data_IF_405339472633
#
_entry.id   IF_405339472633
#
_cell.length_a   1.000
_cell.length_b   1.000
_cell.length_c   1.000
_cell.angle_alpha   90.00
_cell.angle_beta   90.00
_cell.angle_gamma   90.00
#
_symmetry.space_group_name_H-M   'P 1'
#
loop_
_entity.id
_entity.type
_entity.pdbx_description
1 polymer ?
#
# COMPACT_ATOMS: atom_id res chain seq x y z
N UNK A 1 -2.29 -16.83 -8.86
CA UNK A 1 -1.43 -16.15 -8.93
C UNK A 1 -1.00 -16.61 -7.21
N UNK A 2 0.08 -16.11 -6.99
CA UNK A 2 0.60 -16.91 -5.77
C UNK A 2 1.54 -15.65 -5.45
N UNK A 3 0.81 -14.82 -4.46
CA UNK A 3 1.05 -13.27 -3.98
C UNK A 3 0.95 -13.63 -2.02
N UNK A 4 2.10 -12.64 -2.00
CA UNK A 4 2.15 -13.09 0.00
C UNK A 4 2.49 -14.24 0.35
N UNK A 5 3.09 -14.80 -0.85
CA UNK A 5 2.97 -16.59 -0.02
C UNK A 5 4.16 -16.69 1.14
N UNK A 6 5.28 -16.21 0.90
CA UNK A 6 6.40 -16.09 1.30
C UNK A 6 6.34 -14.81 3.23
N UNK A 7 6.70 -16.00 4.18
CA UNK A 7 6.77 -15.00 4.93
C UNK A 7 7.61 -13.08 5.15
N UNK A 8 8.78 -13.82 4.32
CA UNK A 8 9.40 -12.52 4.28
C UNK A 8 8.46 -11.31 3.04
N UNK A 9 7.70 -12.03 2.58
CA UNK A 9 7.22 -10.90 1.52
C UNK A 9 5.95 -10.30 2.28
N UNK A 10 5.28 -11.12 3.38
CA UNK A 10 4.19 -10.82 4.19
C UNK A 10 4.99 -9.48 4.90
N UNK A 11 5.99 -9.42 5.22
CA UNK A 11 6.57 -8.74 6.28
C UNK A 11 7.13 -7.80 5.65
N UNK A 12 7.78 -7.24 4.42
CA UNK A 12 8.00 -6.87 3.44
C UNK A 12 7.00 -5.62 3.11
N UNK A 13 5.72 -5.92 2.82
CA UNK A 13 4.58 -5.77 2.24
C UNK A 13 3.99 -5.18 3.85
N UNK A 14 4.29 -5.38 5.07
CA UNK A 14 3.60 -4.25 5.88
C UNK A 14 4.39 -3.51 6.27
N UNK A 15 5.81 -3.62 6.35
CA UNK A 15 6.96 -2.68 6.64
C UNK A 15 6.55 -1.46 5.63
N UNK A 16 6.47 -1.78 4.30
CA UNK A 16 6.08 -0.88 2.93
C UNK A 16 5.15 -0.07 3.73
N UNK A 17 3.64 -0.65 4.01
CA UNK A 17 2.60 0.37 4.80
C UNK A 17 2.77 1.06 5.70
N UNK A 18 3.79 0.73 6.68
CA UNK A 18 3.86 1.79 7.75
C UNK A 18 4.66 2.65 7.14
N UNK A 19 5.54 2.33 6.05
CA UNK A 19 6.29 3.67 5.37
C UNK A 19 5.36 4.79 4.81
N UNK A 20 4.30 3.77 4.04
CA UNK A 20 3.32 5.06 3.68
C UNK A 20 2.64 5.71 4.45
N UNK A 21 2.27 5.10 5.48
CA UNK A 21 1.60 5.54 6.46
C UNK A 21 2.35 6.78 7.52
N UNK A 22 3.47 6.74 7.18
CA UNK A 22 4.14 7.89 8.30
C UNK A 22 4.51 8.95 7.19
N UNK A 23 4.10 8.92 6.32
CA UNK A 23 4.95 9.73 4.79
C UNK A 23 4.32 11.32 5.14
N UNK A 24 3.33 11.29 5.48
CA UNK A 24 2.47 13.02 5.75
C UNK A 24 3.17 13.05 7.32
N UNK A 25 3.78 12.46 7.98
CA UNK A 25 4.26 13.09 9.60
C UNK A 25 3.12 12.71 10.09
N UNK A 26 1.80 12.02 10.15
CA UNK A 26 1.03 11.66 11.46
C UNK A 26 0.14 10.33 10.95
N UNK A 27 0.41 9.83 11.88
CA UNK A 27 0.19 8.27 12.53
C UNK A 27 -1.17 8.09 13.29
N UNK A 28 -1.90 8.11 12.68
CA UNK A 28 -3.56 7.76 13.33
C UNK A 28 -3.56 6.28 14.05
N UNK A 29 -3.97 6.22 15.11
CA UNK A 29 -4.18 5.03 16.21
C UNK A 29 -4.65 3.92 15.22
N UNK A 30 -5.51 4.10 14.22
CA UNK A 30 -6.21 3.23 13.67
C UNK A 30 -5.18 2.72 12.51
N UNK A 31 -4.74 3.29 11.90
CA UNK A 31 -3.59 2.80 11.21
C UNK A 31 -2.76 1.73 11.57
N UNK A 32 -1.88 1.86 12.91
CA UNK A 32 -1.53 1.03 13.57
C UNK A 32 -1.87 -0.14 14.04
N UNK A 33 -3.53 0.00 14.20
CA UNK A 33 -4.46 -0.80 14.43
C UNK A 33 -4.22 -2.30 13.24
N UNK A 34 -4.85 -1.47 11.96
CA UNK A 34 -5.16 -2.05 10.80
C UNK A 34 -3.96 -2.91 10.91
N UNK A 35 -2.72 -2.27 11.00
CA UNK A 35 -1.38 -3.19 10.07
C UNK A 35 -1.12 -4.14 11.21
N UNK A 36 -1.22 -4.25 12.82
CA UNK A 36 -0.98 -4.90 13.71
C UNK A 36 -1.94 -6.06 13.30
N UNK A 37 -3.51 -5.36 12.71
CA UNK A 37 -4.38 -7.00 12.85
C UNK A 37 -4.22 -7.80 11.61
N UNK A 38 -3.15 -6.80 10.45
CA UNK A 38 -3.01 -7.56 9.28
C UNK A 38 -2.02 -8.58 9.74
N UNK A 39 -1.10 -8.19 10.38
CA UNK A 39 0.09 -9.12 10.70
C UNK A 39 -0.26 -10.29 11.07
N UNK A 40 -1.23 -10.15 12.37
CA UNK A 40 -1.86 -11.45 12.85
C UNK A 40 -2.72 -12.09 12.08
N UNK A 41 -3.33 -11.60 11.02
CA UNK A 41 -4.13 -12.45 9.78
C UNK A 41 -3.49 -12.66 8.85
N UNK A 42 -2.27 -12.36 8.67
CA UNK A 42 -0.94 -13.33 7.69
C UNK A 42 -0.33 -14.31 8.69
N UNK A 43 -0.41 -14.57 9.61
CA UNK A 43 0.04 -15.98 10.33
C UNK A 43 1.33 -15.46 11.07
N UNK A 44 1.62 -14.17 11.01
CA UNK A 44 3.31 -13.81 11.62
C UNK A 44 2.99 -13.66 13.35
N UNK A 45 4.64 -14.49 13.72
CA UNK A 45 4.49 -14.42 15.38
C UNK A 45 4.90 -13.27 15.80
N UNK A 46 4.92 -13.40 17.23
CA UNK A 46 5.30 -12.06 17.92
C UNK A 46 6.47 -11.50 17.86
N UNK A 47 7.44 -11.58 17.63
CA UNK A 47 8.81 -11.79 17.22
C UNK A 47 8.58 -10.60 15.56
N UNK A 48 7.98 -11.43 14.73
CA UNK A 48 7.69 -10.92 13.81
C UNK A 48 6.59 -9.50 13.44
N UNK A 49 5.93 -9.34 14.30
CA UNK A 49 4.73 -8.13 14.60
C UNK A 49 5.77 -7.66 15.38
N UNK A 50 6.70 -7.83 15.97
CA UNK A 50 7.47 -6.39 17.10
C UNK A 50 8.57 -6.14 15.97
N UNK A 51 8.85 -6.31 14.98
CA UNK A 51 9.81 -5.95 13.73
C UNK A 51 9.36 -4.81 12.88
N UNK A 52 7.76 -5.54 12.61
CA UNK A 52 6.95 -4.33 11.98
C UNK A 52 6.75 -3.43 13.00
N UNK A 53 6.29 -3.21 14.10
CA UNK A 53 5.87 -1.98 15.10
C UNK A 53 6.83 -1.26 15.37
N UNK A 54 8.43 -1.74 15.74
CA UNK A 54 9.07 -0.83 15.62
C UNK A 54 9.48 -0.13 14.87
N UNK A 55 9.11 0.03 13.37
CA UNK A 55 9.02 0.55 12.62
C UNK A 55 8.58 2.07 12.42
N UNK A 56 7.28 1.99 13.23
CA UNK A 56 6.21 3.41 13.91
C UNK A 56 7.61 4.43 14.15
N UNK A 57 8.39 4.28 15.47
CA UNK A 57 8.95 5.02 16.03
C UNK A 57 10.62 5.12 15.23
N UNK A 58 11.02 4.90 14.29
CA UNK A 58 12.15 4.66 13.86
C UNK A 58 12.41 5.71 13.00
N UNK A 59 13.28 6.39 12.93
CA UNK A 59 13.91 7.76 12.09
C UNK A 59 14.11 6.99 11.05
N UNK A 60 14.37 5.53 10.51
CA UNK A 60 15.27 5.14 9.31
C UNK A 60 13.87 4.50 8.14
N UNK A 61 14.46 5.13 6.88
CA UNK A 61 13.45 5.30 6.43
C UNK A 61 13.05 3.79 5.70
N UNK A 62 14.25 2.85 5.75
CA UNK A 62 14.17 1.18 5.55
C UNK A 62 14.12 1.19 4.10
N UNK A 63 14.39 0.32 4.01
CA UNK A 63 14.78 -0.76 2.89
C UNK A 63 13.40 -1.36 2.42
N UNK A 64 12.97 -2.12 1.55
CA UNK A 64 11.92 -3.07 1.35
C UNK A 64 12.06 -4.11 0.16
N UNK A 65 12.19 -5.30 0.84
CA UNK A 65 12.83 -6.02 -0.39
C UNK A 65 11.70 -7.34 -0.56
N UNK A 66 11.20 -7.15 -1.89
CA UNK A 66 10.57 -8.42 -2.13
C UNK A 66 11.04 -9.42 -2.73
N UNK A 67 10.77 -11.07 -2.74
CA UNK A 67 11.25 -12.24 -3.22
C UNK A 67 10.94 -12.29 -4.78
N UNK A 68 10.30 -11.68 -5.06
CA UNK A 68 9.66 -11.52 -6.50
C UNK A 68 9.03 -10.26 -6.95
N UNK A 69 9.29 -9.77 -8.40
CA UNK A 69 8.46 -8.80 -8.87
C UNK A 69 6.93 -8.86 -8.86
N UNK A 70 6.32 -9.77 -9.12
CA UNK A 70 5.14 -9.92 -8.56
C UNK A 70 4.70 -9.15 -7.14
N UNK A 71 5.68 -9.73 -5.92
CA UNK A 71 5.12 -9.37 -4.41
C UNK A 71 5.01 -7.64 -4.60
N UNK A 72 6.39 -7.43 -5.33
CA UNK A 72 6.69 -6.11 -5.55
C UNK A 72 5.81 -5.14 -6.34
N UNK A 73 4.98 -5.82 -7.17
CA UNK A 73 3.87 -4.82 -7.76
C UNK A 73 2.42 -4.93 -7.20
N UNK A 74 2.41 -6.27 -6.54
CA UNK A 74 1.19 -6.61 -5.81
C UNK A 74 0.86 -5.06 -4.41
N UNK A 75 2.32 -4.89 -4.13
CA UNK A 75 2.85 -3.48 -2.62
C UNK A 75 1.91 -2.33 -3.36
N UNK A 76 2.49 -2.26 -4.58
CA UNK A 76 2.52 -1.05 -5.18
C UNK A 76 1.06 -0.62 -5.60
N UNK A 77 0.58 -1.72 -6.33
CA UNK A 77 -0.87 -1.73 -6.81
C UNK A 77 -1.97 -1.24 -5.50
N UNK A 78 -1.35 -1.98 -4.02
CA UNK A 78 -2.46 -1.89 -3.13
C UNK A 78 -2.05 -0.28 -2.36
N UNK A 79 -0.88 0.07 -2.30
CA UNK A 79 -0.39 1.30 -2.20
C UNK A 79 -1.20 2.53 -2.82
N UNK A 80 -1.17 2.31 -3.89
CA UNK A 80 -1.52 3.30 -5.08
C UNK A 80 -3.32 3.18 -4.71
N UNK A 81 -3.61 2.39 -4.43
CA UNK A 81 -5.35 1.82 -3.87
C UNK A 81 -5.36 2.76 -2.97
N UNK A 82 -4.39 2.57 -1.94
CA UNK A 82 -4.90 3.32 -0.54
C UNK A 82 -4.69 4.66 -0.40
N UNK A 83 -3.42 5.23 -1.47
CA UNK A 83 -3.39 6.75 -1.30
C UNK A 83 -4.91 7.38 -1.92
N UNK A 84 -5.32 6.94 -3.22
CA UNK A 84 -6.14 7.83 -4.00
C UNK A 84 -7.78 6.89 -3.39
N UNK A 85 -7.93 6.31 -2.51
CA UNK A 85 -9.56 5.94 -1.90
C UNK A 85 -10.61 6.92 -1.53
N UNK A 86 -9.66 8.30 -1.33
CA UNK A 86 -10.18 9.25 -0.68
C UNK A 86 -9.82 10.14 -2.16
N UNK A 87 -9.98 9.95 -2.75
CA UNK A 87 -9.25 11.05 -4.29
C UNK A 87 -8.70 12.09 -4.11
N UNK A 88 -7.88 11.81 -3.36
CA UNK A 88 -6.36 12.95 -2.87
C UNK A 88 -5.66 12.66 -3.13
N UNK A 89 -4.93 12.19 -3.73
CA UNK A 89 -3.23 11.74 -3.52
C UNK A 89 -2.64 13.08 -3.38
N UNK A 90 -2.01 13.27 -2.71
CA UNK A 90 -1.56 14.45 -2.52
C UNK A 90 0.42 14.13 -3.55
N UNK A 91 1.08 15.32 -3.59
CA UNK A 91 2.39 15.05 -4.43
C UNK A 91 3.62 14.39 -3.38
N UNK A 92 2.98 14.30 -2.18
CA UNK A 92 4.50 13.89 -0.94
C UNK A 92 4.27 12.05 -1.33
N UNK A 93 2.43 11.93 -1.27
CA UNK A 93 2.20 10.31 -1.33
C UNK A 93 2.94 10.25 -2.13
N UNK A 94 2.07 10.75 -3.52
CA UNK A 94 2.60 10.18 -5.08
C UNK A 94 4.03 10.10 -5.08
N UNK A 95 5.19 11.15 -4.65
CA UNK A 95 6.55 10.64 -4.69
C UNK A 95 7.02 9.57 -3.92
N UNK A 96 6.64 9.46 -2.89
CA UNK A 96 6.52 8.07 -2.35
C UNK A 96 6.57 6.87 -2.93
N UNK A 97 5.26 7.18 -3.46
CA UNK A 97 5.13 5.82 -4.02
C UNK A 97 6.36 5.61 -5.50
N UNK A 98 6.60 6.71 -6.21
CA UNK A 98 7.73 6.50 -6.72
C UNK A 98 8.65 5.72 -6.42
N UNK A 99 8.93 6.67 -5.17
CA UNK A 99 10.56 5.88 -4.82
C UNK A 99 10.18 4.84 -4.48
N UNK A 100 9.46 4.54 -3.40
CA UNK A 100 9.47 2.96 -3.01
C UNK A 100 9.34 1.88 -4.19
N UNK A 101 8.31 2.12 -4.92
CA UNK A 101 8.40 1.34 -6.47
C UNK A 101 9.33 0.74 -6.84
N UNK A 102 10.26 2.06 -6.97
CA UNK A 102 11.46 1.96 -8.14
C UNK A 102 12.34 1.13 -7.02
N UNK A 103 12.18 1.23 -5.67
CA UNK A 103 13.41 0.86 -4.58
C UNK A 103 13.21 -0.77 -4.84
N UNK A 104 11.51 -1.34 -5.03
CA UNK A 104 11.14 -2.61 -5.43
C UNK A 104 11.38 -2.88 -6.68
N UNK A 105 11.99 -2.38 -6.91
CA UNK A 105 12.49 -2.69 -8.76
C UNK A 105 11.36 -2.49 -10.21
N UNK A 106 10.14 -1.66 -9.82
CA UNK A 106 9.20 -1.50 -10.72
C UNK A 106 10.23 -0.42 -11.24
N UNK A 107 9.62 -0.60 -12.76
CA UNK A 107 9.57 0.67 -13.48
C UNK A 107 9.21 2.02 -13.20
N UNK A 108 9.18 3.29 -13.77
CA UNK A 108 8.09 4.16 -13.52
C UNK A 108 7.08 4.24 -14.07
N UNK A 109 7.31 3.62 -15.66
CA UNK A 109 6.08 2.93 -16.69
C UNK A 109 5.91 2.71 -16.10
N UNK A 110 5.85 1.40 -15.37
CA UNK A 110 4.95 0.29 -15.09
C UNK A 110 4.26 0.77 -13.54
N UNK A 111 4.70 1.89 -12.81
CA UNK A 111 4.15 2.83 -12.04
C UNK A 111 2.85 3.05 -12.16
N UNK A 112 3.01 3.72 -13.14
CA UNK A 112 2.17 4.55 -14.03
C UNK A 112 1.02 4.24 -14.20
N UNK A 113 1.45 2.60 -15.02
CA UNK A 113 0.21 1.67 -15.23
C UNK A 113 -0.57 1.41 -14.32
N UNK A 114 0.21 1.38 -13.34
CA UNK A 114 -0.85 0.79 -12.04
C UNK A 114 -1.71 1.97 -12.12
N UNK A 115 -0.87 3.67 -11.52
CA UNK A 115 -2.08 4.38 -11.02
C UNK A 115 -3.55 4.66 -12.26
N UNK A 116 -3.16 4.18 -13.29
CA UNK A 116 -4.23 4.32 -14.42
C UNK A 116 -5.37 3.58 -13.84
N UNK A 117 -4.61 2.74 -13.99
CA UNK A 117 -5.57 1.17 -13.54
C UNK A 117 -6.19 1.60 -12.31
N UNK A 118 -6.22 2.22 -10.97
CA UNK A 118 -7.00 2.74 -10.16
C UNK A 118 -7.27 3.69 -10.31
N UNK A 119 -7.01 4.92 -10.71
CA UNK A 119 -8.04 6.18 -11.49
C UNK A 119 -9.57 5.28 -12.72
N UNK A 120 -9.02 4.85 -13.33
CA UNK A 120 -9.93 3.78 -14.18
C UNK A 120 -11.07 3.07 -13.19
N UNK A 121 -10.42 2.67 -11.79
CA UNK A 121 -11.38 1.87 -11.06
C UNK A 121 -12.19 2.73 -10.14
N UNK A 122 -11.27 3.71 -9.63
CA UNK A 122 -12.39 5.60 -9.14
C UNK A 122 -13.48 5.89 -10.04
N UNK A 123 -13.29 6.13 -11.71
CA UNK A 123 -14.38 6.38 -12.44
C UNK A 123 -15.33 5.32 -12.81
N UNK A 124 -14.69 3.79 -12.79
CA UNK A 124 -16.12 3.44 -12.62
C UNK A 124 -16.84 3.15 -11.85
N UNK A 125 -16.37 3.28 -10.71
CA UNK A 125 -17.31 3.26 -9.26
C UNK A 125 -17.82 4.40 -9.06
N UNK A 126 -17.09 4.94 -9.76
CA UNK A 126 -18.84 6.74 -9.80
C UNK A 126 -19.51 6.88 -10.57
N UNK A 127 -19.40 6.47 -11.57
CA UNK A 127 -20.08 5.98 -13.09
C UNK A 127 -21.19 4.48 -12.28
N UNK A 128 -21.14 3.86 -11.52
CA UNK A 128 -22.27 3.20 -10.81
C UNK A 128 -22.66 3.67 -9.84
N UNK A 129 -22.35 4.38 -9.11
CA UNK A 129 -22.91 5.34 -7.97
C UNK A 129 -23.85 6.60 -8.72
N UNK A 130 -23.59 6.64 -9.97
CA UNK A 130 -24.30 8.20 -10.69
C UNK A 130 -25.29 6.90 -11.31
N UNK A 131 -25.10 5.86 -11.62
CA UNK A 131 -26.46 4.73 -12.58
C UNK A 131 -27.17 4.64 -11.53
N UNK A 132 -27.37 4.14 -10.01
CA UNK A 132 -27.54 3.76 -9.24
C UNK A 132 -28.93 5.29 -8.77
N UNK A 133 -28.35 6.42 -8.64
CA UNK A 133 -29.12 7.55 -8.37
C UNK A 133 -29.90 7.73 -10.08
N UNK A 134 -29.38 7.67 -11.02
CA UNK A 134 -30.64 7.70 -12.32
C UNK A 134 -31.54 6.49 -12.20
N UNK A 135 -31.14 5.36 -11.92
CA UNK A 135 -32.73 4.51 -11.47
C UNK A 135 -33.79 4.88 -10.19
N UNK A 136 -32.96 5.51 -9.10
CA UNK A 136 -33.98 5.99 -8.23
C UNK A 136 -35.00 6.75 -8.43
N UNK A 137 -34.49 7.83 -9.13
CA UNK A 137 -35.16 8.95 -9.50
C UNK A 137 -36.54 8.68 -10.51
#
# INVERSE_FOLDING_TARGET
MAILQKKEDKIAYLKGMVLMAKADGKVEPEEITYINTAAIGMGLNEVEQNEISSMWESADSGSVVFSSKLNAAFFVQEAVQIAYVDGNCDEKERKLIYTLGEQVGLKTAEIAKIENWVEEGIQWKKRGEKLLEEIAD
#
